data_IF_947920581942
#
_entry.id   IF_947920581942
#
_cell.length_a   1.000
_cell.length_b   1.000
_cell.length_c   1.000
_cell.angle_alpha   90.00
_cell.angle_beta   90.00
_cell.angle_gamma   90.00
#
_symmetry.space_group_name_H-M   'P 1'
#
loop_
_entity.id
_entity.type
_entity.pdbx_description
1 polymer ?
#
# COMPACT_ATOMS: atom_id res chain seq x y z
N UNK A 1 3.99 11.57 -8.51
CA UNK A 1 5.34 10.64 -7.52
C UNK A 1 5.14 11.19 -6.07
N UNK A 2 5.60 11.61 -5.51
CA UNK A 2 5.94 12.45 -4.31
C UNK A 2 4.51 12.11 -3.47
N UNK A 3 3.44 12.72 -3.75
CA UNK A 3 2.48 12.60 -3.27
C UNK A 3 2.12 10.89 -3.21
N UNK A 4 1.83 10.24 -4.24
CA UNK A 4 1.53 8.91 -4.02
C UNK A 4 2.31 8.27 -3.33
N UNK A 5 3.71 8.42 -3.37
CA UNK A 5 4.21 8.14 -2.22
C UNK A 5 3.91 8.28 -1.04
N UNK A 6 4.07 9.37 -0.49
CA UNK A 6 3.60 9.76 1.07
C UNK A 6 1.94 8.98 1.10
N UNK A 7 1.29 9.35 0.34
CA UNK A 7 0.02 8.00 0.01
C UNK A 7 0.02 6.96 0.71
N UNK A 8 0.63 6.32 -0.21
CA UNK A 8 0.82 4.35 0.62
C UNK A 8 1.66 4.43 2.03
N UNK A 9 2.66 5.16 2.06
CA UNK A 9 3.47 5.54 3.44
C UNK A 9 2.38 5.62 4.74
N UNK A 10 1.26 6.81 4.33
CA UNK A 10 0.42 7.01 5.71
C UNK A 10 -0.27 5.84 5.68
N UNK A 11 -0.61 5.30 4.74
CA UNK A 11 -2.03 4.16 3.97
C UNK A 11 -1.69 2.90 4.99
N UNK A 12 -0.25 2.44 4.56
CA UNK A 12 0.66 1.29 5.17
C UNK A 12 0.62 1.63 6.45
N UNK A 13 1.39 2.72 6.86
CA UNK A 13 1.80 3.05 8.77
C UNK A 13 0.30 2.57 9.57
N UNK A 14 -1.09 3.56 8.69
CA UNK A 14 -1.95 3.36 9.55
C UNK A 14 -2.61 2.16 9.83
N UNK A 15 -2.64 0.74 8.46
CA UNK A 15 -2.88 -0.47 8.13
C UNK A 15 -2.21 -0.92 9.49
N UNK A 16 -0.56 -1.19 9.43
CA UNK A 16 0.28 -1.55 10.50
C UNK A 16 -0.37 -1.06 11.78
N UNK A 17 -0.96 -0.03 12.18
CA UNK A 17 -1.18 0.09 13.30
C UNK A 17 -2.38 -0.58 13.93
N UNK A 18 -3.56 -0.95 12.89
CA UNK A 18 -4.72 -1.91 12.91
C UNK A 18 -3.97 -3.39 13.27
N UNK A 19 -2.95 -3.79 12.49
CA UNK A 19 -2.44 -5.02 12.79
C UNK A 19 -1.71 -4.92 14.38
N UNK A 20 -1.86 -4.39 15.10
CA UNK A 20 -1.96 -4.27 16.77
C UNK A 20 -2.64 -4.36 17.38
N UNK A 21 -3.79 -4.89 16.71
CA UNK A 21 -5.31 -4.35 17.85
C UNK A 21 -5.58 -6.02 17.42
N UNK A 22 -5.44 -7.14 16.55
CA UNK A 22 -5.73 -8.50 16.41
C UNK A 22 -5.09 -9.50 16.71
N UNK A 23 -3.61 -9.19 16.27
CA UNK A 23 -2.39 -10.34 16.51
C UNK A 23 -1.31 -9.09 17.13
N UNK A 24 -1.09 -10.10 18.31
CA UNK A 24 0.40 -9.97 19.19
C UNK A 24 1.38 -10.14 18.94
N UNK A 25 1.41 -11.41 17.96
CA UNK A 25 2.58 -12.15 18.18
C UNK A 25 3.02 -11.94 16.33
N UNK A 26 2.59 -11.35 15.54
CA UNK A 26 2.96 -11.10 14.35
C UNK A 26 4.30 -10.38 13.90
N UNK A 27 4.88 -10.86 13.04
CA UNK A 27 6.30 -10.32 12.85
C UNK A 27 6.67 -9.17 12.26
N UNK A 28 7.03 -8.05 12.42
CA UNK A 28 6.86 -6.99 11.73
C UNK A 28 7.27 -6.76 10.15
N UNK A 29 7.43 -7.80 9.52
CA UNK A 29 7.24 -7.79 8.05
C UNK A 29 6.27 -8.50 7.56
N UNK A 30 5.44 -9.01 8.34
CA UNK A 30 4.09 -10.06 8.08
C UNK A 30 3.13 -8.33 8.19
N UNK A 31 3.23 -7.47 9.27
CA UNK A 31 2.15 -6.71 9.66
C UNK A 31 2.54 -5.45 8.75
N UNK A 32 4.12 -5.21 8.20
CA UNK A 32 4.00 -4.23 7.32
C UNK A 32 3.35 -4.90 5.78
N UNK A 33 3.47 -6.19 5.64
CA UNK A 33 2.68 -6.84 4.27
C UNK A 33 1.04 -6.04 4.10
N UNK A 34 0.50 -7.21 5.77
CA UNK A 34 -0.72 -7.13 5.80
C UNK A 34 -1.15 -5.37 5.69
N UNK A 35 -0.55 -4.71 6.39
CA UNK A 35 -0.69 -3.41 6.55
C UNK A 35 -0.36 -2.67 5.65
N UNK A 36 0.33 -2.95 4.63
CA UNK A 36 -0.05 -1.89 3.06
C UNK A 36 -1.61 -2.42 2.28
N UNK A 37 -1.71 -3.95 2.68
CA UNK A 37 -3.14 -4.53 2.10
C UNK A 37 -4.22 -3.32 3.14
N UNK A 38 -4.39 -3.95 4.37
CA UNK A 38 -5.66 -2.93 5.13
C UNK A 38 -5.48 -1.55 4.70
N UNK A 39 -4.31 -0.76 4.48
CA UNK A 39 -4.20 0.53 4.38
C UNK A 39 -5.02 1.35 3.01
N UNK A 40 -4.03 -0.30 2.23
CA UNK A 40 -4.62 -0.03 0.66
C UNK A 40 -6.61 0.28 0.34
N UNK A 41 -6.68 -0.98 1.17
CA UNK A 41 -8.65 -1.28 1.11
C UNK A 41 -8.96 -0.60 1.55
N UNK A 42 -8.71 0.13 3.01
CA UNK A 42 -9.49 1.62 3.50
C UNK A 42 -9.06 2.92 3.32
N UNK A 43 -8.66 2.75 2.40
CA UNK A 43 -8.03 4.48 1.08
C UNK A 43 -9.09 4.29 0.23
N UNK A 44 -8.86 2.96 0.22
CA UNK A 44 -10.52 3.02 -1.41
C UNK A 44 -11.33 3.47 -1.11
N UNK A 45 -12.03 2.65 0.29
CA UNK A 45 -13.42 2.00 0.75
C UNK A 45 -13.88 3.72 1.17
N UNK A 46 -12.96 4.40 1.79
CA UNK A 46 -12.86 5.96 2.55
C UNK A 46 -13.14 6.62 1.32
N UNK A 47 -11.86 6.89 0.79
CA UNK A 47 -12.30 7.76 -1.00
C UNK A 47 -13.09 7.67 -1.69
N UNK A 48 -13.51 6.05 -1.64
CA UNK A 48 -14.51 5.81 -2.68
C UNK A 48 -16.16 6.26 -2.12
N UNK A 49 -16.31 6.45 -0.43
CA UNK A 49 -17.26 7.12 0.18
C UNK A 49 -17.61 8.65 0.13
N UNK A 50 -16.35 8.55 0.47
CA UNK A 50 -16.10 10.50 0.41
C UNK A 50 -16.15 11.25 -1.07
N UNK A 51 -16.25 10.38 -1.91
CA UNK A 51 -16.54 10.70 -3.58
C UNK A 51 -17.44 10.99 -3.96
N UNK A 52 -18.20 10.14 -3.81
CA UNK A 52 -19.56 9.44 -3.74
C UNK A 52 -20.87 10.93 -3.49
N UNK A 53 -20.01 11.74 -2.30
CA UNK A 53 -20.82 12.99 -1.41
C UNK A 53 -20.36 14.40 -2.25
N UNK A 54 -18.85 14.66 -2.10
CA UNK A 54 -17.72 15.44 -2.38
C UNK A 54 -17.38 15.35 -3.83
N UNK A 55 -17.65 14.33 -4.74
CA UNK A 55 -17.06 14.45 -5.68
C UNK A 55 -15.59 14.18 -5.66
N UNK A 56 -14.46 13.41 -6.58
CA UNK A 56 -13.09 12.89 -6.63
C UNK A 56 -12.35 14.21 -6.81
N UNK A 57 -11.93 14.88 -5.80
CA UNK A 57 -11.24 15.78 -5.63
C UNK A 57 -10.20 15.56 -4.52
N UNK A 58 -9.07 16.50 -4.76
CA UNK A 58 -7.77 16.50 -3.62
C UNK A 58 -8.61 16.82 -2.07
N UNK A 59 -9.34 17.24 -1.67
CA UNK A 59 -9.55 17.40 -0.38
C UNK A 59 -10.57 15.49 -0.33
N UNK A 60 -11.61 14.82 -0.68
CA UNK A 60 -11.63 13.52 -0.52
C UNK A 60 -10.71 12.83 -0.69
N UNK A 61 -10.06 12.93 -1.43
CA UNK A 61 -8.35 11.99 -1.31
C UNK A 61 -7.69 12.08 0.22
N UNK A 62 -7.52 13.80 0.57
CA UNK A 62 -6.32 13.99 1.44
C UNK A 62 -7.54 13.47 2.95
N UNK A 63 -8.93 13.62 3.27
CA UNK A 63 -9.65 12.67 4.09
C UNK A 63 -9.48 11.86 4.10
N UNK A 64 -9.95 11.14 3.05
CA UNK A 64 -9.26 9.62 3.34
C UNK A 64 -8.41 9.69 3.53
N UNK A 65 -7.14 9.49 3.11
CA UNK A 65 -5.84 9.11 3.86
C UNK A 65 -5.62 9.58 5.23
N UNK A 66 -5.81 11.09 5.91
CA UNK A 66 -6.09 11.05 7.02
C UNK A 66 -7.17 10.20 7.84
N UNK A 67 -7.84 9.56 7.43
CA UNK A 67 -8.92 8.67 8.14
C UNK A 67 -8.02 7.46 8.25
N UNK A 68 -7.20 7.03 7.03
CA UNK A 68 -6.53 6.35 7.24
C UNK A 68 -5.66 6.01 8.08
N UNK A 69 -5.09 7.52 8.29
CA UNK A 69 -4.15 7.17 9.63
C UNK A 69 -4.11 7.85 10.92
N UNK A 70 -5.59 7.55 11.34
CA UNK A 70 -6.44 7.58 12.65
C UNK A 70 -5.87 6.72 13.21
N UNK A 71 -5.86 5.45 13.10
CA UNK A 71 -5.26 4.01 14.06
C UNK A 71 -3.98 4.87 14.65
N UNK A 72 -2.79 5.43 14.16
CA UNK A 72 -1.29 5.72 14.70
C UNK A 72 -1.43 6.49 15.36
N UNK A 73 -2.47 7.33 15.97
CA UNK A 73 -2.79 7.75 17.75
C UNK A 73 -2.76 6.54 18.35
N UNK A 74 -2.68 5.30 18.13
CA UNK A 74 -2.83 4.27 18.99
C UNK A 74 -1.21 4.13 19.48
N UNK A 75 -0.21 4.42 18.56
CA UNK A 75 1.26 4.01 19.13
C UNK A 75 1.46 5.33 19.56
N UNK A 76 0.77 6.05 20.44
CA UNK A 76 1.01 7.08 21.86
C UNK A 76 0.85 6.35 22.25
N UNK A 77 -0.11 5.33 23.25
CA UNK A 77 0.12 4.70 24.28
C UNK A 77 1.45 3.97 24.37
N UNK A 78 1.58 3.70 25.38
CA UNK A 78 3.27 3.30 25.96
C UNK A 78 3.63 1.70 25.66
N UNK A 79 2.26 0.77 25.69
CA UNK A 79 2.02 -0.61 25.39
C UNK A 79 2.41 -0.75 23.84
N UNK A 80 1.44 -0.07 23.13
CA UNK A 80 2.02 -0.13 21.63
C UNK A 80 3.09 0.13 21.05
N UNK A 81 3.66 1.27 21.90
CA UNK A 81 5.09 1.85 21.59
C UNK A 81 5.82 0.76 21.80
N UNK A 82 6.14 0.26 23.18
CA UNK A 82 6.54 -0.68 23.49
C UNK A 82 6.83 -2.34 22.59
N UNK A 83 5.60 -2.44 22.55
CA UNK A 83 5.25 -4.04 21.20
C UNK A 83 6.08 -2.85 19.59
N UNK A 84 5.80 -2.37 19.28
CA UNK A 84 6.74 -1.77 18.01
C UNK A 84 8.48 -1.36 17.82
N UNK A 85 8.46 -1.29 19.60
CA UNK A 85 10.42 -1.16 19.47
C UNK A 85 10.33 -2.73 19.64
N UNK A 86 9.66 -3.36 20.83
CA UNK A 86 10.34 -5.17 20.56
C UNK A 86 10.25 -5.56 18.92
N UNK A 87 9.43 -5.31 17.80
CA UNK A 87 9.28 -5.73 16.74
C UNK A 87 10.52 -5.47 15.86
N UNK A 88 10.99 -3.79 16.26
CA UNK A 88 11.71 -3.31 15.19
C UNK A 88 13.02 -4.01 15.96
N UNK A 89 13.37 -4.34 16.73
CA UNK A 89 14.32 -4.87 18.00
C UNK A 89 14.99 -6.10 17.44
N UNK A 90 13.55 -7.21 17.32
CA UNK A 90 13.93 -8.64 16.82
C UNK A 90 13.79 -8.46 15.39
N UNK A 91 13.41 -7.48 14.44
CA UNK A 91 13.22 -7.00 13.03
C UNK A 91 15.17 -7.53 12.88
N UNK A 92 15.83 -6.54 13.88
CA UNK A 92 17.32 -6.25 13.38
C UNK A 92 17.97 -7.33 13.50
N UNK A 93 17.87 -7.67 15.27
CA UNK A 93 18.35 -9.58 14.98
C UNK A 93 18.25 -10.90 14.17
N UNK A 94 16.86 -11.00 13.67
CA UNK A 94 16.90 -11.61 12.14
C UNK A 94 17.53 -10.77 11.23
N UNK A 95 17.54 -10.06 11.03
CA UNK A 95 18.29 -9.29 9.73
C UNK A 95 20.01 -10.30 10.12
N UNK A 96 20.56 -9.65 11.05
CA UNK A 96 21.85 -10.03 11.50
C UNK A 96 21.88 -12.10 11.14
N UNK A 97 21.11 -12.12 11.74
CA UNK A 97 21.23 -13.87 11.54
C UNK A 97 20.62 -14.40 9.80
N UNK A 98 20.42 -13.55 9.41
CA UNK A 98 19.93 -13.70 8.00
C UNK A 98 20.90 -13.27 6.90
N UNK A 99 22.00 -12.55 7.58
CA UNK A 99 22.87 -12.60 6.86
C UNK A 99 24.46 -13.09 7.04
N UNK A 100 24.30 -13.72 8.05
CA UNK A 100 25.26 -14.57 8.45
C UNK A 100 24.72 -15.90 8.54
N UNK A 101 23.59 -16.52 7.80
CA UNK A 101 23.46 -17.72 7.17
C UNK A 101 22.74 -17.41 5.83
N UNK A 102 22.82 -17.04 4.64
CA UNK A 102 22.65 -16.97 3.44
C UNK A 102 22.62 -18.25 3.08
N UNK A 103 21.26 -18.79 2.46
CA UNK A 103 21.00 -20.05 2.22
C UNK A 103 20.55 -19.42 0.82
N UNK A 104 21.24 -20.63 0.10
CA UNK A 104 20.66 -20.48 -1.65
C UNK A 104 19.01 -19.95 -1.99
N UNK A 105 18.29 -21.17 -0.68
CA UNK A 105 16.59 -20.97 -0.83
C UNK A 105 16.02 -19.85 -0.81
N UNK A 106 16.84 -19.24 0.28
CA UNK A 106 16.40 -17.43 0.56
C UNK A 106 16.51 -16.74 -0.21
N UNK A 107 17.66 -16.79 -1.19
CA UNK A 107 17.77 -15.81 -1.87
C UNK A 107 17.33 -16.30 -3.34
N UNK A 108 16.64 -17.46 -3.82
CA UNK A 108 15.76 -18.00 -5.09
C UNK A 108 14.45 -16.87 -4.62
N UNK A 109 13.82 -17.23 -3.40
CA UNK A 109 12.60 -16.52 -3.23
C UNK A 109 12.72 -15.16 -3.34
N UNK A 110 14.09 -14.71 -2.72
CA UNK A 110 13.79 -13.36 -2.66
C UNK A 110 14.01 -12.79 -3.83
N UNK A 111 14.85 -13.38 -4.96
CA UNK A 111 15.20 -13.12 -6.75
C UNK A 111 13.86 -12.96 -7.03
N UNK A 112 13.13 -14.23 -6.64
CA UNK A 112 11.65 -15.02 -7.50
C UNK A 112 10.60 -13.15 -7.14
N UNK A 113 10.45 -13.09 -5.63
CA UNK A 113 9.76 -11.84 -5.85
C UNK A 113 9.91 -10.80 -6.32
N UNK A 114 11.65 -10.35 -5.95
CA UNK A 114 11.77 -9.19 -7.17
C UNK A 114 11.87 -9.06 -8.62
N UNK A 115 11.95 -10.42 -9.12
CA UNK A 115 11.86 -10.37 -10.72
C UNK A 115 10.08 -10.73 -10.98
N UNK A 116 9.42 -10.71 -9.92
CA UNK A 116 7.88 -10.76 -10.33
C UNK A 116 7.70 -8.60 -9.73
N UNK A 117 7.95 -8.34 -8.63
CA UNK A 117 7.83 -6.72 -8.76
C UNK A 117 8.31 -6.19 -9.92
N UNK A 118 9.50 -6.02 -10.39
CA UNK A 118 10.02 -5.76 -11.73
C UNK A 118 8.99 -5.93 -13.22
N UNK A 119 8.45 -7.40 -13.06
CA UNK A 119 7.85 -7.66 -14.07
C UNK A 119 6.32 -6.93 -13.96
N UNK A 120 5.92 -6.91 -12.82
CA UNK A 120 4.67 -6.22 -12.60
C UNK A 120 4.62 -4.98 -13.25
N UNK A 121 5.91 -3.96 -12.59
CA UNK A 121 5.55 -2.57 -12.86
C UNK A 121 6.07 -2.54 -14.44
N UNK A 122 6.72 -2.90 -15.05
CA UNK A 122 6.77 -3.01 -16.70
C UNK A 122 5.47 -3.39 -16.96
N UNK A 123 4.92 -4.16 -16.34
CA UNK A 123 3.27 -4.75 -17.35
C UNK A 123 2.20 -3.54 -17.17
N UNK A 124 2.66 -2.65 -15.75
CA UNK A 124 1.44 -1.71 -15.04
C UNK A 124 2.10 -0.26 -16.10
N UNK A 125 3.28 -0.12 -15.90
CA UNK A 125 3.54 0.73 -16.67
C UNK A 125 3.02 0.73 -18.25
N UNK A 126 2.38 -0.16 -19.07
CA UNK A 126 1.39 0.29 -20.15
C UNK A 126 0.33 -0.07 -19.93
N UNK A 127 -0.30 -0.06 -18.87
CA UNK A 127 -1.69 -0.38 -18.20
C UNK A 127 -2.74 1.07 -18.87
N UNK A 128 -1.99 1.89 -18.68
CA UNK A 128 -2.32 3.54 -18.80
C UNK A 128 -0.97 4.28 -19.51
N UNK A 129 -1.40 4.84 -21.25
CA UNK A 129 -0.54 5.89 -21.56
C UNK A 129 -1.25 6.96 -21.86
N UNK A 130 -0.89 8.47 -21.53
CA UNK A 130 -0.91 9.30 -21.72
C UNK A 130 -0.31 10.20 -23.14
N UNK A 131 -0.80 10.49 -23.83
CA UNK A 131 -0.61 10.68 -24.92
C UNK A 131 -1.28 12.37 -25.34
N UNK A 132 -0.64 13.00 -25.73
CA UNK A 132 -1.08 14.73 -26.66
C UNK A 132 -2.45 14.23 -27.19
N UNK A 133 -2.96 13.29 -27.69
CA UNK A 133 -4.12 13.08 -28.07
C UNK A 133 -5.30 12.09 -27.80
N UNK A 134 -4.32 11.47 -26.61
CA UNK A 134 -5.38 11.04 -25.56
C UNK A 134 -4.74 10.11 -24.88
N UNK A 135 -5.67 9.78 -24.20
CA UNK A 135 -5.66 8.65 -23.07
C UNK A 135 -5.54 6.58 -23.75
N UNK A 136 -4.14 6.04 -23.70
CA UNK A 136 -4.93 5.12 -24.58
C UNK A 136 -3.77 3.31 -23.09
N UNK A 137 -3.85 2.20 -24.36
CA UNK A 137 -3.32 1.38 -22.93
C UNK A 137 -2.52 0.59 -24.17
N UNK A 138 -1.79 -0.32 -23.91
CA UNK A 138 -0.57 -1.69 -24.42
C UNK A 138 -1.01 -2.66 -24.16
N UNK A 139 -2.17 -3.20 -23.63
CA UNK A 139 -3.20 -4.32 -23.22
C UNK A 139 -4.08 -4.82 -23.73
N UNK A 140 -4.40 -5.36 -24.91
CA UNK A 140 -5.80 -5.59 -25.27
C UNK A 140 -7.05 -5.86 -24.81
N UNK A 141 -6.64 -6.81 -23.02
CA UNK A 141 -7.63 -7.27 -22.46
C UNK A 141 -8.37 -5.61 -21.54
N UNK A 142 -7.17 -4.42 -21.65
CA UNK A 142 -7.34 -3.39 -20.95
C UNK A 142 -8.31 -2.35 -22.21
N UNK A 143 -8.68 -2.91 -23.25
CA UNK A 143 -9.32 -1.68 -24.53
C UNK A 143 -10.59 -1.30 -24.26
N UNK A 144 -11.64 -2.53 -23.40
CA UNK A 144 -13.24 -1.92 -22.98
C UNK A 144 -12.33 -1.70 -21.48
N UNK A 145 -11.90 -1.89 -20.41
CA UNK A 145 -12.07 -1.70 -19.21
C UNK A 145 -11.29 -0.14 -18.94
N UNK A 146 -10.10 -0.07 -19.66
CA UNK A 146 -9.83 1.78 -19.38
C UNK A 146 -10.99 2.75 -19.72
N UNK A 147 -11.55 2.81 -20.74
CA UNK A 147 -13.07 3.49 -20.65
C UNK A 147 -14.04 3.42 -19.84
N UNK A 148 -14.30 2.67 -19.37
CA UNK A 148 -15.23 1.84 -18.06
C UNK A 148 -14.02 2.56 -17.14
N UNK A 149 -13.39 2.18 -16.48
CA UNK A 149 -12.88 2.94 -15.66
C UNK A 149 -12.24 4.51 -15.14
N UNK A 150 -12.26 4.93 -16.26
CA UNK A 150 -12.53 6.51 -16.73
C UNK A 150 -13.79 6.83 -16.61
N UNK A 151 -14.80 6.36 -17.17
CA UNK A 151 -16.32 6.58 -16.65
C UNK A 151 -16.50 6.60 -15.48
N UNK A 152 -16.07 5.94 -14.45
CA UNK A 152 -16.44 5.94 -13.05
C UNK A 152 -15.86 6.76 -12.39
N UNK A 153 -14.56 7.05 -12.83
CA UNK A 153 -13.73 7.96 -12.49
C UNK A 153 -14.73 9.46 -12.57
N UNK A 154 -14.38 9.46 -13.82
CA UNK A 154 -15.26 11.13 -14.08
C UNK A 154 -16.88 10.87 -13.88
N UNK A 155 -17.59 9.58 -13.03
CA UNK A 155 -18.58 9.78 -12.68
C UNK A 155 -18.95 10.58 -11.24
N UNK A 156 -17.52 10.77 -10.80
CA UNK A 156 -17.87 11.48 -9.26
C UNK A 156 -17.49 13.11 -9.36
N UNK A 157 -18.12 13.35 -10.40
CA UNK A 157 -18.23 15.28 -10.77
C UNK A 157 -18.95 15.96 -9.52
#
# INVERSE_FOLDING_TARGET
MIFTFLLLLITTAGGIAITYFYDDDAPLVVRLAAGAVIGSVLLGLAGFLLALVFGLNLASVSIAALLCALPLIVLQRDEFRRRLRKDFAAFNQQRHEFFAHLKLSRLAVIFAYTGLIVMLWFFFERAMLETNGGIGTGAVNNIGDLPFHLLVINGFV
#
